data_IF_752266351052
#
_entry.id   IF_752266351052
#
_cell.length_a   1.000
_cell.length_b   1.000
_cell.length_c   1.000
_cell.angle_alpha   90.00
_cell.angle_beta   90.00
_cell.angle_gamma   90.00
#
_symmetry.space_group_name_H-M   'P 1'
#
loop_
_entity.id
_entity.type
_entity.pdbx_description
1 polymer ?
#
# COMPACT_ATOMS: atom_id res chain seq x y z
N UNK A 1 -2.34 10.61 -4.75
CA UNK A 1 -2.74 11.03 -3.65
C UNK A 1 -3.10 10.05 -2.48
N UNK A 2 -2.69 10.64 -1.58
CA UNK A 2 -2.55 9.19 -0.17
C UNK A 2 -4.27 8.63 -0.38
N UNK A 3 -4.90 7.71 0.05
CA UNK A 3 -6.36 6.95 0.25
C UNK A 3 -6.75 7.35 1.80
N UNK A 4 -5.79 8.46 2.55
CA UNK A 4 -5.53 8.60 4.19
C UNK A 4 -6.94 9.71 4.62
N UNK A 5 -7.25 10.57 3.02
CA UNK A 5 -8.82 11.65 3.53
C UNK A 5 -10.01 10.76 4.10
N UNK A 6 -9.78 9.42 4.07
CA UNK A 6 -11.19 8.69 4.72
C UNK A 6 -11.21 8.43 6.04
N UNK A 7 -9.74 8.40 6.54
CA UNK A 7 -9.26 8.51 8.15
C UNK A 7 -9.79 9.51 8.82
N UNK A 8 -9.58 10.40 8.40
CA UNK A 8 -10.13 11.82 8.51
C UNK A 8 -11.21 12.18 8.73
N UNK A 9 -12.43 11.72 7.58
CA UNK A 9 -13.67 11.66 7.52
C UNK A 9 -14.39 10.22 8.96
N UNK A 10 -13.32 9.44 8.54
CA UNK A 10 -14.34 8.27 10.03
C UNK A 10 -14.31 8.58 11.13
N UNK A 11 -12.89 9.50 11.38
CA UNK A 11 -12.47 10.13 12.62
C UNK A 11 -13.98 11.37 12.98
N UNK A 12 -13.70 12.27 12.28
CA UNK A 12 -15.21 13.36 12.26
C UNK A 12 -16.64 12.51 12.63
N UNK A 13 -16.75 11.80 11.64
CA UNK A 13 -18.20 10.15 12.07
C UNK A 13 -17.94 10.13 12.76
N UNK A 14 -17.23 9.36 14.14
CA UNK A 14 -17.30 9.27 15.14
C UNK A 14 -17.12 10.38 16.24
N UNK A 15 -16.81 10.93 16.01
CA UNK A 15 -16.91 12.81 16.93
C UNK A 15 -18.20 12.90 17.15
N UNK A 16 -18.90 12.88 15.88
CA UNK A 16 -20.50 13.19 15.74
C UNK A 16 -21.68 12.26 16.38
N UNK A 17 -20.88 10.76 16.20
CA UNK A 17 -21.79 9.57 16.72
C UNK A 17 -21.54 9.48 17.81
N UNK A 18 -20.45 9.97 19.04
CA UNK A 18 -20.17 10.01 20.31
C UNK A 18 -20.66 11.55 20.65
N UNK A 19 -21.24 12.37 20.21
CA UNK A 19 -21.54 13.74 20.71
C UNK A 19 -23.55 13.72 20.66
N UNK A 20 -23.86 12.60 19.74
CA UNK A 20 -25.35 12.50 19.94
C UNK A 20 -26.05 11.24 20.46
N UNK A 21 -24.78 10.47 21.23
CA UNK A 21 -25.17 9.36 21.94
C UNK A 21 -25.56 7.92 21.30
N UNK A 22 -24.66 8.06 20.10
CA UNK A 22 -24.85 6.61 18.88
C UNK A 22 -23.61 5.88 19.20
N UNK A 23 -23.63 5.46 20.26
CA UNK A 23 -22.63 4.69 20.76
C UNK A 23 -22.18 3.40 20.07
N UNK A 24 -23.32 2.48 19.65
CA UNK A 24 -23.16 1.36 19.06
C UNK A 24 -22.32 2.13 17.10
N UNK A 25 -22.91 2.56 16.32
CA UNK A 25 -22.38 3.56 15.52
C UNK A 25 -20.73 4.04 15.44
N UNK A 26 -20.58 4.69 16.83
CA UNK A 26 -19.27 5.38 16.92
C UNK A 26 -18.40 4.06 17.01
N UNK A 27 -18.39 3.16 17.81
CA UNK A 27 -17.73 1.93 17.66
C UNK A 27 -17.56 1.23 16.54
N UNK A 28 -18.27 0.77 15.21
CA UNK A 28 -18.27 0.48 14.26
C UNK A 28 -17.76 1.60 13.13
N UNK A 29 -17.82 2.50 13.71
CA UNK A 29 -16.61 4.19 12.68
C UNK A 29 -15.59 3.46 13.46
N UNK A 30 -15.16 2.98 14.62
CA UNK A 30 -13.68 3.32 15.33
C UNK A 30 -13.41 1.78 14.04
N UNK A 31 -13.93 0.22 14.38
CA UNK A 31 -13.63 -0.44 13.78
C UNK A 31 -13.42 -0.63 11.92
N UNK A 32 -14.33 0.39 11.93
CA UNK A 32 -13.82 0.42 10.20
C UNK A 32 -12.94 1.54 9.73
N UNK A 33 -12.41 2.04 10.55
CA UNK A 33 -11.28 3.09 11.04
C UNK A 33 -9.92 1.97 10.72
N UNK A 34 -10.23 1.41 11.94
CA UNK A 34 -8.73 0.35 11.95
C UNK A 34 -8.31 -0.63 10.66
N UNK A 35 -9.64 -0.53 10.09
CA UNK A 35 -9.58 -1.64 8.72
C UNK A 35 -9.34 -0.70 7.84
N UNK A 36 -9.67 0.30 7.59
CA UNK A 36 -9.05 1.43 6.62
C UNK A 36 -7.30 1.73 6.29
N UNK A 37 -6.94 1.72 8.46
CA UNK A 37 -5.68 1.98 8.10
C UNK A 37 -4.90 0.95 7.73
N UNK A 38 -5.33 -0.46 8.01
CA UNK A 38 -4.79 -1.85 7.61
C UNK A 38 -4.58 -1.79 6.39
N UNK A 39 -5.99 -1.68 5.39
CA UNK A 39 -5.72 -1.93 4.17
C UNK A 39 -4.74 -0.79 3.02
N UNK A 40 -4.75 0.06 3.89
CA UNK A 40 -4.13 1.61 3.06
C UNK A 40 -2.78 1.40 3.18
N UNK A 41 -2.12 0.51 4.76
CA UNK A 41 -0.94 0.43 4.88
C UNK A 41 -0.76 -0.89 3.84
N UNK A 42 -1.28 -1.78 3.59
CA UNK A 42 -1.16 -3.19 2.74
C UNK A 42 -0.66 -2.77 1.38
N UNK A 43 -1.77 -1.72 1.52
CA UNK A 43 -1.60 -1.62 0.02
C UNK A 43 -0.46 -0.62 -0.74
N UNK A 44 -0.19 0.45 0.34
CA UNK A 44 1.26 0.89 0.18
C UNK A 44 2.55 -0.03 0.20
N UNK A 45 2.40 -1.14 0.87
CA UNK A 45 3.73 -2.28 0.57
C UNK A 45 3.22 -2.40 -0.79
N UNK A 46 2.18 -2.97 -1.48
CA UNK A 46 2.27 -3.52 -2.50
C UNK A 46 2.52 -2.74 -3.63
N UNK A 47 2.44 -1.49 -3.49
CA UNK A 47 3.02 -0.78 -4.75
C UNK A 47 4.17 -0.38 -4.08
N UNK A 48 5.10 -0.60 -3.27
CA UNK A 48 6.39 -0.72 -3.29
C UNK A 48 7.22 -2.16 -3.81
N UNK A 49 6.43 -2.84 -3.49
CA UNK A 49 7.05 -4.22 -4.05
C UNK A 49 6.89 -4.03 -5.72
N UNK A 50 5.85 -3.93 -6.12
CA UNK A 50 5.50 -3.88 -7.65
C UNK A 50 6.48 -3.30 -8.01
N UNK A 51 7.23 -2.00 -7.73
CA UNK A 51 8.73 -0.97 -8.18
C UNK A 51 9.97 -1.63 -7.68
N UNK A 52 9.64 -2.54 -6.81
CA UNK A 52 11.70 -3.22 -6.76
C UNK A 52 11.38 -4.66 -7.45
N UNK A 53 10.02 -5.05 -8.32
CA UNK A 53 10.68 -6.43 -9.13
C UNK A 53 11.27 -5.78 -10.36
N UNK A 54 11.36 -4.49 -10.58
CA UNK A 54 10.99 -4.11 -11.90
C UNK A 54 12.64 -4.38 -12.02
N UNK A 55 13.42 -4.38 -10.44
CA UNK A 55 15.08 -3.81 -10.50
C UNK A 55 15.87 -5.59 -10.47
N UNK A 56 15.25 -6.63 -10.50
CA UNK A 56 15.76 -7.19 -11.21
C UNK A 56 16.55 -7.13 -12.19
N UNK A 57 18.23 -7.28 -12.49
CA UNK A 57 18.81 -7.11 -13.56
C UNK A 57 18.48 -8.50 -14.55
N UNK A 58 17.56 -8.63 -15.44
CA UNK A 58 17.47 -9.80 -16.47
C UNK A 58 18.90 -10.87 -16.59
N UNK A 59 18.93 -11.55 -16.10
CA UNK A 59 20.52 -11.90 -16.15
C UNK A 59 21.06 -12.11 -17.99
N UNK A 60 22.15 -11.11 -17.53
CA UNK A 60 23.18 -11.48 -18.58
C UNK A 60 24.22 -12.48 -18.54
N UNK A 61 24.23 -13.91 -18.91
CA UNK A 61 25.54 -14.60 -19.12
C UNK A 61 25.86 -13.68 -20.49
N UNK A 62 26.74 -13.07 -20.36
CA UNK A 62 27.87 -12.44 -21.47
C UNK A 62 28.33 -13.95 -22.05
N UNK A 63 27.68 -14.17 -22.94
CA UNK A 63 28.13 -15.34 -23.59
C UNK A 63 28.41 -14.71 -25.50
N UNK A 64 29.10 -14.07 -25.64
CA UNK A 64 29.54 -13.67 -26.98
C UNK A 64 30.98 -13.79 -27.11
N UNK A 65 31.46 -15.35 -27.30
CA UNK A 65 32.91 -15.56 -27.93
C UNK A 65 32.55 -15.84 -29.30
N UNK A 66 32.76 -14.39 -29.84
CA UNK A 66 32.82 -15.35 -31.20
C UNK A 66 34.47 -14.90 -31.71
N UNK A 67 34.65 -16.72 -31.84
CA UNK A 67 36.13 -16.94 -32.59
C UNK A 67 36.45 -15.96 -33.45
N UNK A 68 37.98 -15.91 -33.37
CA UNK A 68 38.78 -15.59 -34.24
C UNK A 68 40.00 -15.35 -34.63
N UNK A 69 40.43 -17.11 -35.01
CA UNK A 69 41.99 -17.33 -35.42
C UNK A 69 42.50 -15.91 -35.95
N UNK A 70 43.54 -15.46 -36.00
CA UNK A 70 44.79 -15.21 -36.40
C UNK A 70 45.48 -15.68 -36.10
N UNK A 71 46.44 -16.07 -37.66
CA UNK A 71 47.85 -16.86 -37.59
C UNK A 71 49.27 -15.69 -37.15
#
# INVERSE_FOLDING_TARGET
MSDEWIIDVLTDLKAYAVKNGLNVTADQLDDARLIAMTEIASASRQETENAREYEKPVGRPCLYVAGGELA
#
